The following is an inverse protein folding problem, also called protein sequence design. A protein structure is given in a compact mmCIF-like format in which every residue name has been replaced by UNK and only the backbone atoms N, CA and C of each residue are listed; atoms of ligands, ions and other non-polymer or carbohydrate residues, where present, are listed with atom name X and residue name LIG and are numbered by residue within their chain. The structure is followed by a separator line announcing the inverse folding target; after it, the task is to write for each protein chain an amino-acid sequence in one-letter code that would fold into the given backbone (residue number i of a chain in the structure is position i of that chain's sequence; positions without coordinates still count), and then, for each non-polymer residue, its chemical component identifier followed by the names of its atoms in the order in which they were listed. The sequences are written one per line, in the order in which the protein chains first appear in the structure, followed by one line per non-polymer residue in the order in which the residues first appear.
data_IF_151124673508
#
_entry.id   IF_151124673508
#
_cell.length_a   1.000
_cell.length_b   1.000
_cell.length_c   1.000
_cell.angle_alpha   90.00
_cell.angle_beta   90.00
_cell.angle_gamma   90.00
#
_symmetry.space_group_name_H-M   'P 1'
#
loop_
_entity.id
_entity.type
_entity.pdbx_description
1 polymer ?
#
# COMPACT_ATOMS: atom_id res chain seq x y z
N UNK A 1 -9.20 -28.93 29.11
CA UNK A 1 -8.03 -29.50 29.45
C UNK A 1 -7.06 -30.06 27.78
N UNK A 2 -8.08 -29.41 26.37
CA UNK A 2 -7.20 -29.98 25.88
C UNK A 2 -6.85 -28.63 24.40
N UNK A 3 -7.07 -27.08 25.29
CA UNK A 3 -7.17 -26.28 24.27
C UNK A 3 -5.84 -25.76 24.49
N UNK A 4 -4.65 -26.29 25.59
CA UNK A 4 -3.65 -25.16 25.60
C UNK A 4 -2.36 -26.57 24.69
N UNK A 5 -2.72 -27.82 23.98
CA UNK A 5 -1.54 -28.42 23.76
C UNK A 5 -1.56 -27.82 21.66
N UNK A 6 -2.74 -27.51 21.07
CA UNK A 6 -2.69 -27.20 20.09
C UNK A 6 -1.64 -26.12 19.48
N UNK A 7 -1.85 -24.65 20.39
CA UNK A 7 -1.44 -24.03 20.14
C UNK A 7 0.71 -24.21 20.37
N UNK A 8 0.89 -24.72 21.13
CA UNK A 8 2.36 -24.92 21.66
C UNK A 8 2.90 -25.48 20.36
N UNK A 9 2.39 -26.77 19.98
CA UNK A 9 3.12 -27.78 18.52
C UNK A 9 3.15 -27.24 17.37
N UNK A 10 2.01 -25.88 17.17
CA UNK A 10 1.67 -25.58 15.66
C UNK A 10 3.06 -24.70 15.20
N UNK A 11 3.72 -23.79 17.09
CA UNK A 11 4.63 -22.88 16.74
C UNK A 11 6.38 -23.48 16.43
N UNK A 12 6.10 -24.68 17.02
CA UNK A 12 7.63 -25.60 17.34
C UNK A 12 8.01 -26.11 16.14
N UNK A 13 7.15 -26.58 14.62
CA UNK A 13 7.78 -27.25 13.63
C UNK A 13 8.07 -26.41 12.75
N UNK A 14 8.60 -25.50 12.78
CA UNK A 14 9.07 -24.87 11.91
C UNK A 14 10.28 -25.32 11.04
N UNK A 15 10.47 -26.21 10.33
CA UNK A 15 12.03 -26.88 9.30
C UNK A 15 12.73 -25.24 9.77
N UNK A 16 13.10 -25.58 10.64
CA UNK A 16 14.78 -24.41 10.09
C UNK A 16 15.53 -24.06 8.86
N UNK A 17 15.44 -25.15 7.72
CA UNK A 17 16.27 -24.92 6.31
C UNK A 17 15.46 -25.19 5.81
N UNK A 18 14.47 -23.95 5.68
CA UNK A 18 13.61 -24.12 4.34
C UNK A 18 14.12 -22.46 4.25
N UNK A 19 14.81 -21.97 3.26
CA UNK A 19 14.53 -20.89 2.46
C UNK A 19 13.17 -20.59 1.88
N UNK A 20 12.68 -19.80 2.74
CA UNK A 20 11.23 -18.87 1.96
C UNK A 20 11.86 -17.24 0.82
N UNK A 21 11.76 -17.75 -0.67
CA UNK A 21 12.28 -16.90 -1.54
C UNK A 21 10.98 -16.10 -2.48
N UNK A 22 9.46 -16.04 -1.33
CA UNK A 22 8.09 -15.75 -2.07
C UNK A 22 7.57 -14.48 -1.63
N UNK A 23 8.81 -13.31 -0.48
CA UNK A 23 8.59 -12.66 0.15
C UNK A 23 7.62 -11.11 -1.02
N UNK A 24 7.37 -11.56 -2.10
CA UNK A 24 6.23 -10.40 -2.91
C UNK A 24 5.18 -10.72 -2.69
N UNK A 25 4.53 -12.08 -2.49
CA UNK A 25 3.69 -12.59 -2.25
C UNK A 25 2.73 -12.30 -1.43
N UNK A 26 3.59 -12.77 -0.35
CA UNK A 26 3.12 -12.62 1.30
C UNK A 26 4.34 -12.98 2.17
N UNK A 27 4.65 -11.96 3.23
CA UNK A 27 6.05 -11.99 4.47
C UNK A 27 5.16 -13.66 4.99
N UNK A 28 6.70 -14.11 5.23
CA UNK A 28 6.67 -15.44 5.84
C UNK A 28 8.25 -15.43 6.43
N UNK A 29 8.69 -16.19 7.53
CA UNK A 29 7.03 -16.38 9.03
C UNK A 29 6.06 -15.01 8.80
N UNK A 30 4.96 -14.66 9.35
CA UNK A 30 4.51 -13.58 10.11
C UNK A 30 5.30 -13.08 11.14
N UNK A 31 4.99 -11.92 11.83
CA UNK A 31 5.55 -11.44 13.29
C UNK A 31 4.93 -12.68 14.42
N UNK A 32 5.19 -13.20 15.32
CA UNK A 32 4.77 -13.66 16.19
C UNK A 32 3.10 -13.24 16.95
N UNK A 33 3.73 -11.57 17.26
CA UNK A 33 2.59 -11.40 17.56
C UNK A 33 1.21 -10.79 16.80
N UNK A 34 1.20 -11.40 15.68
CA UNK A 34 -0.04 -10.63 14.67
C UNK A 34 -0.48 -12.47 15.08
N UNK A 35 -0.51 -13.42 14.96
CA UNK A 35 -1.16 -13.87 15.16
C UNK A 35 -1.88 -14.29 16.54
N UNK A 36 -1.04 -13.86 17.72
CA UNK A 36 -1.70 -13.30 18.99
C UNK A 36 -2.61 -12.39 18.90
N UNK A 37 -2.43 -11.09 18.55
CA UNK A 37 -3.16 -10.39 18.04
C UNK A 37 -4.38 -10.63 17.28
N UNK A 38 -4.71 -11.26 16.46
CA UNK A 38 -5.68 -11.51 16.00
C UNK A 38 -6.92 -12.61 17.19
N UNK A 39 -6.16 -13.67 17.59
CA UNK A 39 -6.47 -14.69 18.27
C UNK A 39 -7.00 -14.18 19.43
N UNK A 40 -6.43 -13.22 20.41
CA UNK A 40 -6.82 -12.52 21.45
C UNK A 40 -8.14 -11.55 21.32
N UNK A 41 -8.54 -10.94 20.01
CA UNK A 41 -8.97 -10.06 19.15
C UNK A 41 -10.54 -11.15 19.42
N UNK A 42 -10.25 -11.89 18.21
CA UNK A 42 -11.92 -12.94 18.57
C UNK A 42 -12.15 -13.50 19.84
N UNK A 43 -11.26 -14.27 20.29
CA UNK A 43 -11.67 -14.38 21.64
C UNK A 43 -12.22 -13.61 22.90
N UNK A 44 -11.72 -12.28 22.61
CA UNK A 44 -12.31 -11.19 23.68
C UNK A 44 -12.78 -10.33 23.41
N UNK A 45 -12.72 -9.56 22.54
CA UNK A 45 -13.47 -8.39 22.19
C UNK A 45 -14.11 -7.95 20.48
N UNK A 46 -14.01 -9.62 20.03
CA UNK A 46 -14.79 -9.03 18.70
C UNK A 46 -15.94 -8.68 18.56
N UNK A 47 -16.71 -7.34 18.68
CA UNK A 47 -17.54 -6.53 19.00
C UNK A 47 -17.66 -5.60 17.70
N UNK A 48 -19.33 -5.05 17.15
CA UNK A 48 -19.03 -3.94 15.94
C UNK A 48 -18.58 -2.84 16.88
N UNK A 49 -17.73 -2.11 15.73
CA UNK A 49 -17.43 -0.54 16.69
C UNK A 49 -18.47 0.59 16.40
N UNK A 50 -19.41 0.34 15.44
CA UNK A 50 -20.26 1.44 15.13
C UNK A 50 -21.49 1.79 15.53
N UNK A 51 -22.30 1.06 16.76
CA UNK A 51 -23.45 0.55 16.75
C UNK A 51 -23.77 -0.15 18.34
N UNK A 52 -22.23 0.03 19.07
CA UNK A 52 -22.60 0.10 20.57
C UNK A 52 -22.00 0.92 21.51
N UNK A 53 -22.65 1.70 22.48
CA UNK A 53 -22.41 2.85 23.34
C UNK A 53 -21.72 1.39 24.73
N UNK A 54 -21.49 0.81 24.60
CA UNK A 54 -20.63 -0.36 25.74
C UNK A 54 -19.14 -0.18 25.76
N UNK A 55 -18.56 -0.92 26.43
CA UNK A 55 -16.98 -0.48 27.03
C UNK A 55 -15.93 -1.27 25.73
N UNK A 56 -16.70 -2.72 25.81
CA UNK A 56 -15.84 -3.32 24.70
C UNK A 56 -15.93 -2.49 23.47
N UNK A 57 -16.65 -1.86 22.97
CA UNK A 57 -16.72 -1.04 21.54
C UNK A 57 -16.00 0.21 21.34
N UNK A 58 -15.74 1.42 22.58
CA UNK A 58 -14.76 1.71 23.17
C UNK A 58 -13.39 1.35 22.77
N UNK A 59 -13.33 0.23 23.44
CA UNK A 59 -12.07 -0.43 23.68
C UNK A 59 -11.59 -0.81 22.41
N UNK A 60 -12.65 -1.38 21.19
CA UNK A 60 -11.91 -1.39 19.84
C UNK A 60 -12.08 -0.56 18.79
N UNK A 61 -12.55 0.63 19.29
CA UNK A 61 -12.61 2.07 18.65
C UNK A 61 -11.14 2.91 19.07
N UNK A 62 -10.84 2.52 20.21
CA UNK A 62 -9.46 2.90 20.91
C UNK A 62 -8.36 2.63 19.86
N UNK A 63 -8.46 0.77 19.64
CA UNK A 63 -7.30 0.33 19.00
C UNK A 63 -7.09 0.45 17.56
N UNK A 64 -8.05 0.60 16.82
CA UNK A 64 -8.52 1.15 15.61
C UNK A 64 -7.98 2.56 15.70
N UNK A 65 -8.12 3.63 16.23
CA UNK A 65 -7.41 4.80 16.44
C UNK A 65 -5.96 5.19 16.73
N UNK A 66 -5.50 4.19 17.65
CA UNK A 66 -3.82 3.83 17.71
C UNK A 66 -3.69 3.29 16.69
N UNK A 67 -3.87 2.03 15.99
CA UNK A 67 -3.64 1.77 14.86
C UNK A 67 -3.61 2.50 13.71
N UNK A 68 -4.37 3.82 13.32
CA UNK A 68 -4.07 4.61 12.78
C UNK A 68 -2.82 5.88 12.97
N UNK A 69 -2.83 6.20 13.81
CA UNK A 69 -1.73 7.52 14.56
C UNK A 69 -0.48 5.70 14.47
N UNK A 70 0.01 5.17 14.49
CA UNK A 70 0.68 4.22 14.42
C UNK A 70 1.21 4.29 12.74
N UNK A 71 0.24 4.37 12.03
CA UNK A 71 0.90 4.59 10.79
C UNK A 71 0.85 5.95 10.34
N UNK A 72 0.36 6.48 10.04
CA UNK A 72 1.20 7.70 10.74
C UNK A 72 2.14 7.83 10.66
N UNK A 73 2.85 7.77 11.81
CA UNK A 73 4.36 7.81 12.52
C UNK A 73 5.30 6.63 11.33
N UNK A 74 4.73 5.79 10.73
CA UNK A 74 5.43 4.92 9.94
C UNK A 74 5.97 5.38 9.04
N UNK A 75 4.68 6.44 8.16
CA UNK A 75 5.21 7.17 7.07
C UNK A 75 5.71 8.92 7.24
N UNK A 76 5.64 8.90 8.83
CA UNK A 76 6.29 10.29 8.77
C UNK A 76 5.71 11.69 8.62
N UNK A 77 3.91 11.35 8.50
CA UNK A 77 3.14 12.29 8.09
C UNK A 77 2.79 12.98 9.31
N UNK A 78 3.50 13.45 10.18
CA UNK A 78 3.17 14.52 11.08
C UNK A 78 2.38 15.52 11.39
N UNK A 79 1.87 16.28 9.72
CA UNK A 79 1.03 16.94 9.75
C UNK A 79 -0.70 16.03 9.82
N UNK A 80 -0.56 14.85 9.84
CA UNK A 80 -1.87 13.68 9.33
C UNK A 80 -2.56 13.68 10.92
N UNK A 81 -3.56 13.60 10.95
CA UNK A 81 -4.88 13.12 11.95
C UNK A 81 -5.38 11.67 11.66
N UNK A 82 -5.73 11.14 12.62
CA UNK A 82 -6.04 9.46 12.18
C UNK A 82 -7.39 9.34 11.07
N UNK A 83 -8.03 10.37 10.78
CA UNK A 83 -8.38 10.76 9.52
C UNK A 83 -8.11 10.71 8.10
N UNK A 84 -7.16 10.76 8.36
CA UNK A 84 -5.84 10.66 7.30
C UNK A 84 -5.88 9.29 6.90
N UNK A 85 -5.98 8.07 7.52
CA UNK A 85 -5.64 6.51 7.51
C UNK A 85 -6.93 6.25 7.21
N UNK A 86 -7.15 5.36 5.78
CA UNK A 86 -8.30 4.40 5.40
C UNK A 86 -8.39 3.49 5.39
N UNK A 87 -9.42 2.17 5.67
CA UNK A 87 -8.47 1.06 5.38
C UNK A 87 -9.14 0.35 4.63
N UNK A 88 -8.77 -0.34 3.80
CA UNK A 88 -9.57 -0.95 2.86
C UNK A 88 -9.64 -2.31 2.96
N UNK A 89 -9.75 -3.73 2.04
CA UNK A 89 -9.53 -4.66 2.36
C UNK A 89 -8.08 -5.39 1.63
N UNK A 90 -7.85 -4.36 0.59
CA UNK A 90 -5.90 -4.86 0.04
C UNK A 90 -5.39 -3.58 -0.69
N UNK A 91 -4.63 -3.38 -0.98
CA UNK A 91 -3.88 -2.42 -1.66
C UNK A 91 -4.82 -2.74 -3.20
N UNK A 92 -4.90 -3.42 -3.84
CA UNK A 92 -5.76 -3.59 -5.25
C UNK A 92 -7.03 -2.26 -4.97
N UNK A 93 -8.20 -2.94 -3.72
CA UNK A 93 -8.84 -1.95 -3.50
C UNK A 93 -8.66 -0.38 -3.01
N UNK A 94 -7.69 -0.18 -2.72
CA UNK A 94 -6.73 1.39 -2.54
C UNK A 94 -6.91 1.71 -3.39
N UNK A 95 -6.25 1.05 -4.51
CA UNK A 95 -5.95 1.42 -5.75
C UNK A 95 -6.98 1.86 -6.63
N UNK A 96 -7.86 0.86 -6.49
CA UNK A 96 -9.26 0.97 -7.63
C UNK A 96 -9.99 2.39 -7.08
N UNK A 97 -10.22 2.80 -5.30
CA UNK A 97 -10.96 3.43 -5.24
C UNK A 97 -9.98 5.33 -5.60
N UNK A 98 -8.67 5.24 -5.33
CA UNK A 98 -7.81 6.22 -5.63
C UNK A 98 -8.31 6.85 -6.89
N UNK A 99 -7.40 5.80 -7.89
CA UNK A 99 -8.03 5.99 -9.58
C UNK A 99 -9.48 6.04 -9.96
N UNK A 100 -10.22 5.82 -9.80
CA UNK A 100 -11.73 5.87 -9.99
C UNK A 100 -12.54 7.05 -9.73
N UNK A 101 -11.59 6.96 -8.03
CA UNK A 101 -12.36 8.65 -7.40
C UNK A 101 -11.69 9.60 -8.13
N UNK A 102 -10.42 9.69 -8.19
CA UNK A 102 -9.56 10.90 -8.65
C UNK A 102 -9.88 11.51 -10.19
N UNK A 103 -9.81 10.40 -11.65
CA UNK A 103 -9.84 10.89 -12.43
C UNK A 103 -10.99 11.08 -13.25
N UNK A 104 -11.13 11.85 -14.47
CA UNK A 104 -12.30 12.07 -14.81
C UNK A 104 -11.79 12.16 -16.42
N UNK A 105 -13.15 11.76 -16.87
CA UNK A 105 -12.91 12.14 -18.65
C UNK A 105 -12.04 13.36 -19.31
N UNK A 106 -10.82 13.28 -20.06
CA UNK A 106 -9.53 14.36 -20.29
C UNK A 106 -8.79 14.03 -19.85
N UNK A 107 -8.65 13.72 -18.09
CA UNK A 107 -7.40 13.68 -17.22
C UNK A 107 -6.58 12.77 -18.02
N UNK A 108 -5.22 12.84 -17.83
CA UNK A 108 -3.88 12.33 -18.22
C UNK A 108 -2.86 11.70 -17.17
N UNK A 109 -2.64 10.75 -16.96
CA UNK A 109 -1.78 10.16 -15.73
C UNK A 109 0.00 9.76 -16.30
N UNK A 110 0.47 9.85 -15.62
CA UNK A 110 1.95 9.49 -15.71
C UNK A 110 2.04 7.89 -15.01
N UNK A 111 2.48 6.88 -15.43
CA UNK A 111 2.79 5.85 -14.23
C UNK A 111 4.15 5.46 -14.96
N UNK A 112 4.80 4.62 -13.81
CA UNK A 112 6.19 3.75 -14.43
C UNK A 112 6.04 2.96 -15.08
N UNK A 113 6.75 2.51 -15.76
CA UNK A 113 6.75 0.83 -16.83
C UNK A 113 7.00 0.07 -15.88
N UNK A 114 6.88 -0.09 -15.01
CA UNK A 114 7.13 -1.65 -13.56
C UNK A 114 6.12 -1.88 -12.87
N UNK A 115 4.83 -0.72 -13.05
CA UNK A 115 3.76 -0.79 -12.52
C UNK A 115 3.30 -2.06 -12.39
N UNK A 116 2.43 -2.11 -11.02
CA UNK A 116 1.73 -3.79 -11.05
C UNK A 116 0.24 -3.57 -11.61
N UNK A 117 -0.25 -4.99 -11.58
CA UNK A 117 -1.82 -4.62 -12.43
C UNK A 117 -2.44 -3.89 -11.52
N UNK A 118 -2.52 -3.68 -10.35
CA UNK A 118 -3.22 -3.59 -9.39
C UNK A 118 -3.81 -1.96 -9.77
N UNK A 119 -2.66 -1.46 -10.82
CA UNK A 119 -2.57 -0.14 -11.46
C UNK A 119 -3.13 0.14 -12.60
N UNK A 120 -2.59 -0.95 -13.32
CA UNK A 120 -2.72 -0.97 -14.68
C UNK A 120 -4.10 -1.40 -15.54
N UNK A 121 -4.31 -2.26 -14.58
CA UNK A 121 -6.03 -2.66 -15.03
C UNK A 121 -7.18 -1.53 -14.66
N UNK A 122 -7.01 -0.75 -13.73
CA UNK A 122 -8.24 -0.21 -13.68
C UNK A 122 -7.89 1.49 -14.59
N UNK A 123 -6.66 2.14 -14.42
CA UNK A 123 -5.96 2.49 -15.67
C UNK A 123 -6.62 2.08 -17.19
N UNK A 124 -6.37 1.18 -17.58
CA UNK A 124 -7.28 0.46 -19.09
C UNK A 124 -8.33 0.18 -19.34
N UNK A 125 -9.28 0.08 -17.89
CA UNK A 125 -10.71 0.06 -17.97
C UNK A 125 -10.96 2.17 -18.21
N UNK A 126 -10.50 2.87 -17.18
CA UNK A 126 -11.05 4.18 -17.51
C UNK A 126 -10.44 4.86 -18.78
N UNK A 127 -9.61 4.20 -19.43
CA UNK A 127 -9.30 4.81 -21.14
C UNK A 127 -10.71 4.71 -21.84
N UNK A 128 -11.51 3.58 -21.51
CA UNK A 128 -12.55 3.79 -22.21
C UNK A 128 -13.55 4.74 -21.82
N UNK A 129 -13.17 5.69 -20.56
CA UNK A 129 -14.04 6.68 -20.28
C UNK A 129 -13.11 8.37 -20.09
N UNK A 130 -12.20 7.90 -21.95
CA UNK A 130 -11.74 9.21 -21.84
C UNK A 130 -10.48 9.91 -20.79
N UNK A 131 -10.12 8.46 -19.80
CA UNK A 131 -8.71 8.80 -19.25
C UNK A 131 -7.57 8.49 -20.62
N UNK A 132 -6.52 9.08 -20.37
CA UNK A 132 -5.14 8.42 -21.16
C UNK A 132 -4.04 8.37 -20.05
N UNK A 133 -3.20 7.66 -20.31
CA UNK A 133 -1.93 7.87 -19.78
C UNK A 133 -0.75 7.44 -20.45
N UNK A 134 0.66 7.26 -20.07
CA UNK A 134 1.75 7.12 -20.56
C UNK A 134 2.50 6.90 -19.65
N UNK A 135 3.73 6.10 -19.79
CA UNK A 135 4.37 5.14 -18.85
C UNK A 135 6.15 5.72 -19.42
N UNK A 136 6.70 6.17 -17.97
CA UNK A 136 7.83 6.59 -18.13
C UNK A 136 8.71 5.24 -17.94
N UNK A 137 9.76 5.43 -19.16
CA UNK A 137 10.14 4.06 -19.53
C UNK A 137 11.10 3.72 -18.29
N UNK A 138 11.84 2.84 -18.30
CA UNK A 138 12.97 2.11 -17.33
C UNK A 138 14.25 1.84 -18.22
N UNK A 139 15.19 1.52 -18.08
CA UNK A 139 16.22 0.87 -18.51
C UNK A 139 16.21 -0.54 -18.64
N UNK A 140 17.13 -1.28 -19.25
CA UNK A 140 16.84 -2.70 -18.66
C UNK A 140 17.45 -3.24 -17.99
N UNK A 141 17.90 -3.06 -17.08
CA UNK A 141 18.03 -3.24 -15.27
C UNK A 141 16.84 -2.54 -14.45
N UNK A 142 15.47 -2.20 -15.02
CA UNK A 142 14.51 -1.78 -14.47
C UNK A 142 14.70 -0.41 -13.57
N UNK A 143 15.66 0.49 -13.56
CA UNK A 143 16.16 2.09 -13.13
C UNK A 143 15.27 2.61 -13.98
N UNK A 144 14.21 3.80 -13.52
CA UNK A 144 13.51 4.67 -14.39
C UNK A 144 14.24 5.47 -14.40
N UNK A 145 13.59 5.81 -15.97
CA UNK A 145 14.69 7.29 -16.75
C UNK A 145 13.51 8.26 -16.48
N UNK A 146 13.95 9.30 -15.21
CA UNK A 146 12.92 10.19 -14.87
C UNK A 146 13.05 11.38 -15.62
N UNK A 147 14.20 11.65 -16.23
CA UNK A 147 14.44 12.42 -17.36
C UNK A 147 13.62 12.85 -18.26
N UNK A 148 13.00 11.59 -18.76
CA UNK A 148 12.21 11.59 -19.77
C UNK A 148 10.28 11.59 -19.55
N UNK A 149 10.17 11.68 -18.14
CA UNK A 149 9.00 12.03 -17.95
C UNK A 149 8.21 13.69 -18.08
N UNK A 150 9.16 14.62 -18.10
CA UNK A 150 8.76 15.85 -18.70
C UNK A 150 8.62 15.90 -20.12
N UNK A 151 8.96 14.83 -20.84
CA UNK A 151 8.38 15.18 -22.39
C UNK A 151 7.15 14.31 -22.74
N UNK A 152 6.49 13.39 -21.65
CA UNK A 152 5.50 12.68 -20.98
C UNK A 152 4.51 14.09 -21.27
N UNK A 153 4.60 15.20 -20.36
CA UNK A 153 3.58 15.67 -20.01
C UNK A 153 2.46 16.53 -20.55
N UNK A 154 1.36 16.66 -20.31
CA UNK A 154 0.45 17.21 -21.09
C UNK A 154 -0.15 18.28 -20.36
N UNK A 155 -1.30 19.15 -20.37
CA UNK A 155 -1.91 20.27 -19.86
C UNK A 155 -3.04 19.29 -19.22
N UNK A 156 -3.61 18.81 -19.51
CA UNK A 156 -4.55 17.33 -18.69
C UNK A 156 -3.49 16.29 -17.61
N UNK A 157 -2.56 16.36 -17.86
CA UNK A 157 -1.52 15.45 -16.63
C UNK A 157 -1.84 16.04 -15.14
N UNK A 158 -2.70 14.97 -14.59
CA UNK A 158 -2.81 15.23 -13.44
C UNK A 158 -2.32 14.76 -11.79
N UNK A 159 -1.83 13.76 -12.08
CA UNK A 159 -1.23 12.55 -11.05
C UNK A 159 -0.06 11.76 -11.97
N UNK A 160 1.31 11.34 -11.33
CA UNK A 160 2.05 10.63 -10.78
C UNK A 160 1.70 9.36 -9.82
N UNK A 161 1.69 7.83 -11.00
CA UNK A 161 1.58 6.45 -9.90
C UNK A 161 2.72 6.02 -9.89
N UNK A 162 3.38 5.91 -9.20
CA UNK A 162 4.74 5.05 -8.88
C UNK A 162 4.57 3.39 -7.64
N UNK A 163 5.19 2.35 -8.21
CA UNK A 163 5.31 1.29 -7.32
C UNK A 163 6.31 1.78 -6.33
N UNK A 164 6.97 1.74 -5.28
CA UNK A 164 7.98 1.96 -4.62
C UNK A 164 9.05 0.92 -4.97
N UNK A 165 8.58 -0.11 -5.00
CA UNK A 165 9.60 -1.43 -5.36
C UNK A 165 8.85 -2.53 -5.94
N UNK A 166 9.54 -2.94 -7.16
CA UNK A 166 8.90 -3.92 -8.27
C UNK A 166 8.80 -5.11 -7.05
N UNK A 167 7.46 -5.84 -7.05
CA UNK A 167 7.79 -6.92 -6.77
C UNK A 167 8.32 -8.39 -8.18
N UNK A 168 8.78 -7.99 -8.87
CA UNK A 168 9.30 -8.64 -10.12
C UNK A 168 11.07 -9.08 -10.12
N UNK A 169 11.62 -7.82 -9.74
CA UNK A 169 13.02 -7.45 -10.07
C UNK A 169 13.73 -7.22 -8.56
N UNK A 170 12.43 -6.42 -7.61
CA UNK A 170 12.97 -5.61 -6.47
C UNK A 170 13.69 -4.54 -7.10
N UNK A 171 13.84 -3.72 -8.10
CA UNK A 171 14.22 -2.67 -8.07
C UNK A 171 13.62 -1.46 -7.36
N UNK A 172 13.98 -0.69 -6.45
CA UNK A 172 13.57 0.39 -5.57
C UNK A 172 13.30 1.49 -6.60
N UNK A 173 12.17 2.26 -6.71
CA UNK A 173 11.91 3.19 -7.57
C UNK A 173 12.58 5.05 -6.85
N UNK A 174 12.95 6.15 -7.40
CA UNK A 174 13.95 7.04 -6.86
C UNK A 174 12.09 8.05 -6.44
N UNK A 175 12.08 7.43 -5.24
CA UNK A 175 10.20 8.43 -4.83
C UNK A 175 10.53 9.09 -4.54
N UNK A 176 11.70 9.92 -4.08
CA UNK A 176 12.33 11.23 -3.20
C UNK A 176 12.16 12.02 -4.81
N UNK A 177 12.95 12.03 -5.68
CA UNK A 177 12.39 12.49 -7.12
C UNK A 177 11.26 12.67 -8.16
N UNK A 178 10.84 11.58 -7.56
CA UNK A 178 9.41 11.21 -8.81
C UNK A 178 8.94 12.56 -7.69
N UNK A 179 8.48 12.51 -6.09
CA UNK A 179 8.02 13.47 -5.26
C UNK A 179 8.37 14.86 -5.88
N UNK A 180 9.46 15.31 -6.03
CA UNK A 180 9.80 16.31 -6.04
C UNK A 180 9.21 16.82 -7.95
N UNK A 181 9.35 16.09 -8.43
CA UNK A 181 9.13 16.45 -9.82
C UNK A 181 7.27 16.39 -10.00
N UNK A 182 6.56 15.95 -9.53
CA UNK A 182 5.00 15.95 -8.74
C UNK A 182 4.96 17.56 -8.41
N UNK A 183 5.87 17.73 -7.34
CA UNK A 183 5.43 18.67 -6.98
C UNK A 183 5.69 20.04 -7.14
N UNK A 184 6.76 20.06 -8.23
CA UNK A 184 7.25 20.99 -9.43
C UNK A 184 6.39 21.03 -10.65
N UNK A 185 5.58 20.30 -10.73
CA UNK A 185 4.56 20.11 -11.82
C UNK A 185 3.04 19.88 -10.97
N UNK A 186 2.87 20.40 -10.49
CA UNK A 186 1.90 20.50 -9.45
C UNK A 186 0.71 19.21 -9.68
N UNK A 187 1.47 18.38 -10.16
CA UNK A 187 0.64 16.96 -9.43
C UNK A 187 0.76 16.03 -8.66
N UNK A 188 -0.85 15.22 -8.70
CA UNK A 188 -0.89 14.30 -7.43
C UNK A 188 -0.21 13.21 -7.55
N UNK A 189 0.95 12.87 -6.62
CA UNK A 189 1.57 11.55 -6.54
C UNK A 189 0.70 10.44 -5.83
N UNK A 190 0.79 9.23 -5.97
CA UNK A 190 0.40 7.93 -5.82
C UNK A 190 1.35 7.55 -5.44
N UNK A 191 1.72 6.66 -4.14
CA UNK A 191 2.74 5.90 -4.32
C UNK A 191 2.28 4.46 -3.56
N UNK A 192 2.84 3.45 -4.42
CA UNK A 192 2.15 2.06 -4.00
C UNK A 192 3.36 1.36 -3.11
N UNK A 193 3.34 1.35 -1.57
CA UNK A 193 4.24 0.64 -0.44
C UNK A 193 3.72 -0.69 -0.34
N UNK A 194 3.21 -1.61 -1.61
CA UNK A 194 3.08 -3.12 -1.11
C UNK A 194 3.57 -3.62 -0.75
N UNK A 195 5.05 -3.25 -1.39
CA UNK A 195 6.54 -4.07 -0.75
C UNK A 195 7.15 -3.96 0.33
N UNK A 196 7.06 -2.56 0.03
CA UNK A 196 7.84 -1.80 1.45
C UNK A 196 7.87 -1.35 2.21
N UNK A 197 6.80 -1.01 2.49
CA UNK A 197 5.90 -0.21 4.02
C UNK A 197 5.82 -1.09 4.93
N UNK A 198 6.56 -0.44 6.06
CA UNK A 198 7.63 -1.14 7.09
C UNK A 198 8.49 -2.13 7.37
N UNK A 199 8.91 -2.26 6.01
CA UNK A 199 10.52 -2.66 5.87
C UNK A 199 11.87 -1.77 5.14
N UNK A 200 11.12 -0.50 4.39
CA UNK A 200 12.43 0.60 3.96
C UNK A 200 11.39 1.29 4.91
N UNK A 201 11.82 2.52 4.87
CA UNK A 201 11.98 3.86 5.27
C UNK A 201 11.33 5.07 4.25
N UNK A 202 10.27 5.04 4.66
CA UNK A 202 9.69 6.14 3.78
C UNK A 202 9.48 7.65 4.50
N UNK A 203 9.71 8.88 3.91
CA UNK A 203 9.66 9.80 4.15
C UNK A 203 8.71 11.03 3.08
#
# INVERSE_FOLDING_TARGET
MFSNIILGEFFMNMNTNKIYLDQASTSFPKAPSVAKAVYDYLSGSAVNVNRGGYRAAYSVEEQIFETREQLLRLFHFSSGKGKNVIFTENITTSLNVLLKGLLKPGDHVLVTAMEHNAVMRPLVQLTKNGVSFDRIPCDSEGNLLLEKASALLRPSTRLVVCLHASNVCGTIMPVQEIGNFCQEHGLLFILDTAQTAGTIDID
#
